data_IF_965983853589
#
_entry.id   IF_965983853589
#
_cell.length_a   1.000
_cell.length_b   1.000
_cell.length_c   1.000
_cell.angle_alpha   90.00
_cell.angle_beta   90.00
_cell.angle_gamma   90.00
#
_symmetry.space_group_name_H-M   'P 1'
#
loop_
_entity.id
_entity.type
_entity.pdbx_description
1 polymer ?
#
# COMPACT_ATOMS: atom_id res chain seq x y z
N UNK A 1 16.97 16.87 3.72
CA UNK A 1 15.94 17.28 2.35
C UNK A 1 15.19 17.86 2.38
N UNK A 2 14.34 18.25 1.48
CA UNK A 2 12.63 18.55 1.17
C UNK A 2 12.29 17.94 0.82
N UNK A 3 11.13 16.83 1.30
CA UNK A 3 10.81 15.74 0.83
C UNK A 3 8.98 16.10 0.59
N UNK A 4 8.93 15.84 -0.84
CA UNK A 4 7.39 15.91 -0.84
C UNK A 4 7.00 14.52 -1.63
N UNK A 5 5.81 13.89 -0.87
CA UNK A 5 5.31 12.83 -1.51
C UNK A 5 3.76 12.89 -1.66
N UNK A 6 3.72 12.14 -2.90
CA UNK A 6 2.24 12.29 -3.53
C UNK A 6 1.80 10.82 -3.28
N UNK A 7 0.48 11.36 -2.71
CA UNK A 7 -0.06 9.98 -2.37
C UNK A 7 -1.27 9.89 -3.00
N UNK A 8 -1.81 8.29 -3.38
CA UNK A 8 -2.80 8.14 -4.56
C UNK A 8 -3.75 7.86 -3.57
N UNK A 9 -3.56 7.23 -2.14
CA UNK A 9 -4.58 6.48 -1.43
C UNK A 9 -5.50 7.97 -0.61
N UNK A 10 -7.01 7.49 -1.37
CA UNK A 10 -8.06 8.17 -0.29
C UNK A 10 -7.92 8.53 0.87
N UNK A 11 -7.95 9.60 1.66
CA UNK A 11 -7.98 9.82 3.67
C UNK A 11 -7.32 10.27 3.67
N UNK A 12 -7.11 10.87 5.03
CA UNK A 12 -5.71 11.22 5.61
C UNK A 12 -4.77 9.83 6.67
N UNK A 13 -6.09 8.88 6.91
CA UNK A 13 -5.85 7.82 7.43
C UNK A 13 -6.16 6.58 7.09
N UNK A 14 -5.97 6.50 5.70
CA UNK A 14 -5.87 5.34 4.85
C UNK A 14 -5.19 4.04 4.68
N UNK A 15 -5.46 3.10 5.31
CA UNK A 15 -5.14 1.59 5.56
C UNK A 15 -4.51 0.62 4.67
N UNK A 16 -3.62 1.60 3.35
CA UNK A 16 -3.47 1.06 2.43
C UNK A 16 -1.86 0.72 3.03
N UNK A 17 -1.38 -0.46 2.14
CA UNK A 17 -0.03 -0.58 2.72
C UNK A 17 1.05 0.07 1.89
N UNK A 18 0.47 1.10 0.92
CA UNK A 18 1.20 2.21 0.39
C UNK A 18 1.40 3.25 1.35
N UNK A 19 0.10 3.42 1.62
CA UNK A 19 0.09 4.76 2.56
C UNK A 19 0.74 4.77 4.01
N UNK A 20 0.58 3.60 4.19
CA UNK A 20 1.34 3.06 5.37
C UNK A 20 2.73 3.16 5.28
N UNK A 21 3.08 2.64 4.29
CA UNK A 21 4.74 2.94 3.90
C UNK A 21 5.37 4.03 3.71
N UNK A 22 4.45 5.16 2.76
CA UNK A 22 4.59 6.28 2.37
C UNK A 22 5.15 7.44 3.87
N UNK A 23 4.27 6.79 4.76
CA UNK A 23 4.02 7.58 6.02
C UNK A 23 5.09 7.41 6.82
N UNK A 24 5.33 6.19 7.30
CA UNK A 24 6.33 5.91 8.14
C UNK A 24 7.23 6.55 7.67
N UNK A 25 8.47 6.22 5.93
CA UNK A 25 9.00 7.17 5.42
C UNK A 25 9.67 8.41 6.22
N UNK A 26 8.03 9.38 5.77
CA UNK A 26 7.64 10.54 6.36
C UNK A 26 8.14 10.92 7.38
N UNK A 27 7.38 9.91 8.54
CA UNK A 27 7.75 10.05 9.86
C UNK A 27 9.55 10.14 10.24
N UNK A 28 10.02 9.09 9.62
CA UNK A 28 11.40 8.67 9.96
C UNK A 28 11.83 10.04 9.64
N UNK A 29 12.02 10.51 8.36
CA UNK A 29 12.88 11.81 7.84
C UNK A 29 12.00 12.85 8.32
N UNK A 30 10.95 13.32 9.12
CA UNK A 30 10.65 14.64 9.85
C UNK A 30 11.47 14.86 11.30
N UNK A 31 11.40 12.90 11.78
CA UNK A 31 12.33 13.10 13.20
C UNK A 31 13.91 13.22 12.85
N UNK A 32 14.21 13.35 11.74
CA UNK A 32 15.76 13.21 11.40
C UNK A 32 15.81 15.33 11.12
N UNK A 33 15.03 15.72 10.77
CA UNK A 33 15.56 17.06 10.73
C UNK A 33 14.86 17.35 8.98
N UNK A 34 14.28 16.96 8.27
CA UNK A 34 14.06 16.99 7.45
C UNK A 34 12.84 17.77 7.15
N UNK A 35 12.58 18.68 6.02
CA UNK A 35 11.14 19.00 6.18
C UNK A 35 10.67 18.02 4.98
N UNK A 36 8.85 17.64 5.60
CA UNK A 36 8.68 16.50 4.77
C UNK A 36 7.43 16.92 4.29
N UNK A 37 7.25 16.65 3.34
CA UNK A 37 5.47 17.45 3.34
C UNK A 37 4.53 15.73 2.12
N UNK A 38 3.71 16.13 2.21
CA UNK A 38 2.46 15.11 1.61
C UNK A 38 1.19 15.60 1.00
N UNK A 39 1.11 15.62 -0.30
CA UNK A 39 -0.09 15.88 -1.34
C UNK A 39 -1.15 14.69 -1.45
N UNK A 40 -2.06 15.23 -0.50
CA UNK A 40 -3.09 13.58 -0.07
C UNK A 40 -4.42 14.19 -0.42
N UNK A 41 -5.15 13.66 -0.02
CA UNK A 41 -6.66 13.63 0.08
C UNK A 41 -6.95 13.54 2.00
N UNK A 42 -8.17 14.21 1.87
CA UNK A 42 -9.21 14.04 3.77
C UNK A 42 -10.45 13.45 3.22
N UNK A 43 -11.32 12.86 3.72
CA UNK A 43 -12.78 12.52 4.03
C UNK A 43 -13.37 13.69 5.21
N UNK A 44 -14.93 13.95 5.30
CA UNK A 44 -15.20 15.32 6.48
C UNK A 44 -14.62 14.62 7.84
N UNK A 45 -14.32 15.29 8.47
CA UNK A 45 -14.12 15.02 9.96
C UNK A 45 -12.54 14.78 10.32
N UNK A 46 -11.47 14.35 9.10
CA UNK A 46 -10.28 13.60 9.38
C UNK A 46 -9.68 15.11 9.79
N UNK A 47 -9.73 15.87 9.35
CA UNK A 47 -8.85 17.24 9.54
C UNK A 47 -8.72 17.23 10.99
N UNK A 48 -10.06 17.70 11.49
CA UNK A 48 -11.00 17.90 12.79
C UNK A 48 -10.28 16.96 13.68
N UNK A 49 -10.07 15.31 13.44
CA UNK A 49 -9.55 14.60 14.04
C UNK A 49 -8.34 14.69 13.85
N UNK A 50 -7.23 15.32 12.98
CA UNK A 50 -5.56 15.33 12.82
C UNK A 50 -5.44 16.51 14.02
N UNK A 51 -5.92 17.62 13.70
CA UNK A 51 -5.92 19.01 14.71
C UNK A 51 -6.13 18.41 16.02
N UNK A 52 -6.84 17.80 16.39
CA UNK A 52 -7.08 16.84 17.94
C UNK A 52 -5.51 16.23 18.40
N UNK A 53 -5.54 15.58 17.49
CA UNK A 53 -4.14 15.00 17.86
C UNK A 53 -2.89 15.89 18.15
N UNK A 54 -2.88 16.70 17.51
CA UNK A 54 -1.95 18.03 17.41
C UNK A 54 -2.05 18.67 19.06
N UNK A 55 -2.98 18.73 19.08
CA UNK A 55 -3.41 20.10 20.39
C UNK A 55 -3.70 18.85 21.56
N UNK A 56 -3.89 17.84 21.41
CA UNK A 56 -3.67 16.76 23.07
C UNK A 56 -1.99 16.29 22.88
N UNK A 57 -1.39 16.51 22.11
CA UNK A 57 0.03 16.90 22.69
C UNK A 57 0.74 17.72 22.94
N UNK A 58 0.29 19.06 23.13
CA UNK A 58 0.32 20.32 23.44
C UNK A 58 0.76 21.31 23.11
N UNK A 59 0.65 21.18 21.16
CA UNK A 59 1.20 22.35 20.40
C UNK A 59 0.00 22.75 19.97
N UNK A 60 -0.04 24.09 19.23
CA UNK A 60 -0.88 24.67 18.83
C UNK A 60 -1.12 24.25 17.32
N UNK A 61 -2.56 23.55 16.84
CA UNK A 61 -2.51 23.71 15.39
C UNK A 61 -2.15 25.02 14.62
N UNK A 62 -1.92 25.00 13.62
CA UNK A 62 -1.99 26.02 12.36
C UNK A 62 -2.72 25.46 11.17
N UNK A 63 -4.15 26.04 10.74
CA UNK A 63 -4.35 25.28 9.75
C UNK A 63 -4.93 26.09 8.73
N UNK A 64 -4.78 26.41 7.57
CA UNK A 64 -5.02 27.16 5.90
C UNK A 64 -5.76 26.46 5.13
N UNK A 65 -6.97 27.01 4.85
CA UNK A 65 -7.61 26.16 3.82
C UNK A 65 -8.14 27.31 2.57
N UNK A 66 -7.90 27.02 1.64
CA UNK A 66 -8.15 27.29 0.01
C UNK A 66 -9.08 26.50 -0.56
N UNK A 67 -9.58 27.04 -1.64
CA UNK A 67 -10.26 26.57 -2.49
C UNK A 67 -9.65 26.96 -4.04
N UNK A 68 -10.47 25.65 -5.00
CA UNK A 68 -9.84 26.35 -6.71
C UNK A 68 -11.05 25.53 -6.98
N UNK A 69 -11.57 25.49 -8.44
CA UNK A 69 -12.73 25.01 -9.53
C UNK A 69 -12.03 24.28 -10.38
N UNK A 70 -12.67 23.10 -10.03
CA UNK A 70 -12.61 22.01 -11.17
C UNK A 70 -13.80 21.92 -12.36
N UNK A 71 -13.86 21.76 -13.39
CA UNK A 71 -15.28 21.57 -14.55
C UNK A 71 -15.55 19.93 -14.84
N UNK A 72 -16.47 19.66 -14.75
CA UNK A 72 -17.13 18.45 -14.82
C UNK A 72 -16.86 17.87 -16.07
N UNK A 73 -17.32 16.27 -16.38
CA UNK A 73 -17.79 16.42 -17.68
C UNK A 73 -19.25 17.57 -18.51
N UNK A 74 -19.67 17.26 -17.12
CA UNK A 74 -21.26 18.23 -17.85
C UNK A 74 -20.74 19.42 -17.60
N UNK A 75 -19.73 19.96 -18.30
CA UNK A 75 -18.97 21.75 -17.94
C UNK A 75 -19.63 22.20 -16.91
N UNK A 76 -20.21 21.97 -15.69
CA UNK A 76 -20.42 22.38 -14.55
C UNK A 76 -19.11 22.43 -13.03
N UNK A 77 -18.65 23.53 -13.22
CA UNK A 77 -17.85 24.44 -11.84
C UNK A 77 -18.03 23.50 -10.68
N UNK A 78 -17.10 22.99 -9.95
CA UNK A 78 -16.91 22.09 -8.59
C UNK A 78 -15.81 22.86 -7.95
N UNK A 79 -16.18 23.43 -7.11
CA UNK A 79 -14.93 24.33 -5.98
C UNK A 79 -14.66 22.63 -4.79
N UNK A 80 -13.41 22.72 -5.37
CA UNK A 80 -12.72 21.52 -4.14
C UNK A 80 -11.69 22.40 -3.24
N UNK A 81 -12.01 22.05 -2.38
CA UNK A 81 -11.24 22.34 -1.09
C UNK A 81 -10.34 21.79 -0.77
N UNK A 82 -8.86 22.62 -0.26
CA UNK A 82 -8.14 22.09 0.23
C UNK A 82 -7.68 22.42 1.89
N UNK A 83 -6.85 21.81 2.87
CA UNK A 83 -6.45 22.53 4.04
C UNK A 83 -5.15 22.51 3.83
N UNK A 84 -4.35 23.14 4.27
CA UNK A 84 -2.32 22.99 4.57
C UNK A 84 -2.71 23.00 5.96
N UNK A 85 -2.00 21.82 6.86
CA UNK A 85 -1.52 21.93 8.32
C UNK A 85 -0.14 20.94 8.30
N UNK A 86 0.25 21.03 9.64
CA UNK A 86 1.55 20.33 9.81
C UNK A 86 0.77 19.29 11.16
N UNK A 87 0.91 17.94 10.82
CA UNK A 87 0.17 16.83 11.96
C UNK A 87 0.97 16.58 12.83
N UNK A 88 0.85 15.84 13.81
CA UNK A 88 1.63 15.51 15.16
C UNK A 88 2.97 14.83 14.84
N UNK A 89 3.06 14.52 13.77
CA UNK A 89 4.15 14.07 13.05
C UNK A 89 5.53 14.68 12.74
N UNK A 90 5.08 16.18 12.40
CA UNK A 90 5.77 17.37 11.82
C UNK A 90 5.50 17.10 10.48
N UNK A 91 4.66 16.27 9.85
CA UNK A 91 4.52 16.15 8.31
C UNK A 91 3.59 17.36 7.63
N UNK A 92 3.84 18.39 6.99
CA UNK A 92 3.06 19.10 6.52
C UNK A 92 2.56 18.53 5.34
N UNK A 93 0.76 18.78 5.60
CA UNK A 93 -0.14 18.04 4.75
C UNK A 93 -0.92 19.29 4.03
N UNK A 94 -0.59 18.81 2.70
CA UNK A 94 -1.90 19.62 1.55
C UNK A 94 -2.66 17.95 1.45
N UNK A 95 -4.07 18.55 2.13
CA UNK A 95 -4.94 17.30 1.82
C UNK A 95 -6.36 18.03 0.96
N UNK A 96 -6.72 17.53 0.18
CA UNK A 96 -8.05 17.85 -1.03
C UNK A 96 -9.15 17.05 -0.52
N UNK A 97 -9.99 17.35 -0.42
CA UNK A 97 -10.99 17.07 -0.31
C UNK A 97 -11.55 15.80 -1.32
N UNK A 98 -11.59 14.84 -0.76
CA UNK A 98 -11.72 13.27 -1.22
C UNK A 98 -12.86 13.14 -2.05
N UNK A 99 -14.20 13.58 -1.67
CA UNK A 99 -15.10 13.11 -2.19
C UNK A 99 -15.80 14.77 -3.21
N UNK A 100 -15.34 15.40 -3.48
CA UNK A 100 -15.29 16.51 -4.11
C UNK A 100 -14.31 16.47 -5.26
N UNK A 101 -12.95 15.55 -5.01
CA UNK A 101 -12.40 15.34 -6.11
C UNK A 101 -12.88 13.92 -6.90
N UNK A 102 -13.35 12.93 -6.69
CA UNK A 102 -14.05 11.89 -6.93
C UNK A 102 -14.97 11.77 -7.36
N UNK A 103 -15.59 12.70 -7.21
CA UNK A 103 -16.73 13.34 -8.08
C UNK A 103 -16.51 13.86 -9.27
N UNK A 104 -15.78 15.38 -9.49
CA UNK A 104 -15.07 15.97 -10.46
C UNK A 104 -14.27 15.19 -11.63
N UNK A 105 -13.60 14.10 -10.53
CA UNK A 105 -12.92 13.56 -11.76
C UNK A 105 -12.04 12.44 -11.34
N UNK A 106 -13.40 11.21 -11.56
CA UNK A 106 -13.78 9.70 -10.79
C UNK A 106 -12.49 9.34 -11.94
N UNK A 107 -11.82 7.98 -11.08
CA UNK A 107 -10.20 7.15 -11.84
C UNK A 107 -10.66 6.77 -12.63
N UNK A 108 -11.91 6.24 -13.91
CA UNK A 108 -11.51 6.16 -15.23
C UNK A 108 -11.40 7.11 -16.17
N UNK A 109 -11.77 8.39 -15.71
CA UNK A 109 -11.72 9.59 -16.67
C UNK A 109 -10.17 9.98 -16.33
N UNK A 110 -9.43 9.74 -14.97
CA UNK A 110 -8.51 10.49 -14.55
C UNK A 110 -7.42 9.17 -15.17
N UNK A 111 -7.65 8.26 -15.76
CA UNK A 111 -6.58 7.41 -16.37
C UNK A 111 -6.90 7.55 -17.79
N UNK A 112 -8.04 8.01 -18.42
CA UNK A 112 -7.60 8.30 -19.90
C UNK A 112 -7.33 9.49 -20.23
N UNK A 113 -7.26 10.85 -18.73
CA UNK A 113 -6.72 12.32 -19.58
C UNK A 113 -5.68 12.26 -19.33
N UNK A 114 -4.58 11.88 -17.90
CA UNK A 114 -3.57 11.14 -17.75
C UNK A 114 -2.61 10.56 -18.94
N UNK A 115 -3.72 9.34 -19.83
CA UNK A 115 -2.93 9.13 -20.82
C UNK A 115 -3.05 9.55 -22.06
N UNK A 116 -3.85 10.65 -22.24
CA UNK A 116 -3.35 11.73 -23.19
C UNK A 116 -2.28 12.33 -23.10
N UNK A 117 -2.59 12.89 -21.58
CA UNK A 117 -1.07 14.13 -21.39
C UNK A 117 0.18 13.31 -21.88
N UNK A 118 0.07 12.35 -21.42
CA UNK A 118 1.15 11.39 -21.50
C UNK A 118 1.60 11.16 -22.75
N UNK A 119 0.78 11.06 -23.82
CA UNK A 119 1.26 10.98 -24.86
C UNK A 119 1.18 12.18 -25.80
N UNK A 120 0.44 13.35 -25.94
CA UNK A 120 0.35 14.05 -26.59
C UNK A 120 0.85 16.09 -25.62
N UNK A 121 0.89 15.49 -24.61
CA UNK A 121 1.22 17.04 -23.64
C UNK A 121 -0.18 17.79 -23.65
N UNK A 122 -1.31 17.38 -24.29
CA UNK A 122 -2.51 18.71 -23.49
C UNK A 122 -2.75 17.89 -22.51
N UNK A 123 -3.19 19.08 -21.65
CA UNK A 123 -4.01 18.75 -20.65
C UNK A 123 -5.60 19.26 -21.25
N UNK A 124 -6.43 18.16 -20.01
CA UNK A 124 -7.55 18.78 -20.18
C UNK A 124 -7.95 20.53 -19.01
N UNK A 125 -8.77 21.40 -19.33
CA UNK A 125 -9.22 22.54 -18.98
C UNK A 125 -9.35 21.75 -16.70
N UNK A 126 -9.98 21.07 -17.02
CA UNK A 126 -10.03 20.06 -15.41
C UNK A 126 -8.25 19.80 -15.09
N UNK A 127 -7.76 19.07 -15.54
CA UNK A 127 -6.63 18.66 -15.60
C UNK A 127 -5.36 19.50 -15.23
N UNK A 128 -5.44 20.79 -16.39
CA UNK A 128 -4.59 22.19 -15.78
C UNK A 128 -4.63 22.82 -14.19
N UNK A 129 -6.38 22.86 -13.73
CA UNK A 129 -6.81 23.20 -12.83
C UNK A 129 -6.30 22.38 -11.80
N UNK A 130 -6.04 21.39 -11.99
CA UNK A 130 -5.62 20.25 -10.68
C UNK A 130 -4.10 20.25 -10.84
N UNK A 131 -3.48 20.22 -11.44
CA UNK A 131 -1.91 20.84 -12.04
C UNK A 131 -1.54 21.83 -11.71
N UNK A 132 -1.92 22.75 -11.68
CA UNK A 132 -1.73 24.19 -11.40
C UNK A 132 -1.94 24.53 -9.51
N UNK A 133 -2.64 24.09 -9.12
CA UNK A 133 -2.68 23.36 -7.65
C UNK A 133 -1.50 23.01 -7.23
N UNK A 134 -1.04 21.75 -7.97
CA UNK A 134 0.22 21.06 -7.61
C UNK A 134 1.09 21.76 -8.02
N UNK A 135 1.50 23.08 -8.73
CA UNK A 135 2.63 23.33 -9.08
C UNK A 135 2.82 24.89 -8.25
N UNK A 136 1.79 25.30 -7.25
CA UNK A 136 1.50 26.69 -6.32
C UNK A 136 2.23 25.40 -5.43
N UNK A 137 1.81 24.51 -4.92
CA UNK A 137 2.39 23.84 -3.58
C UNK A 137 4.27 23.25 -3.60
N UNK A 138 4.08 23.16 -4.71
CA UNK A 138 5.74 22.52 -5.14
C UNK A 138 6.44 23.65 -5.12
N UNK A 139 6.23 25.00 -5.98
CA UNK A 139 6.64 26.31 -6.01
C UNK A 139 6.73 26.60 -4.34
N UNK A 140 5.77 26.69 -3.41
CA UNK A 140 5.78 26.82 -1.77
C UNK A 140 6.41 25.92 -0.98
N UNK A 141 6.76 24.69 -1.24
CA UNK A 141 7.33 23.78 -0.51
C UNK A 141 8.77 23.68 -0.73
N UNK A 142 9.27 23.85 -2.21
CA UNK A 142 10.39 23.99 -2.80
C UNK A 142 11.06 22.29 -2.31
N UNK A 143 10.47 21.63 -2.76
CA UNK A 143 11.11 20.06 -2.52
C UNK A 143 12.31 19.88 -3.42
N UNK A 144 13.35 19.34 -2.71
CA UNK A 144 14.56 18.88 -3.12
C UNK A 144 14.51 17.25 -3.75
N UNK A 145 13.31 16.67 -3.19
CA UNK A 145 12.88 15.39 -4.00
C UNK A 145 11.38 15.40 -3.94
N UNK A 146 10.91 14.81 -4.92
CA UNK A 146 9.52 14.07 -5.11
C UNK A 146 9.17 13.25 -5.17
N UNK A 147 8.53 12.18 -4.44
CA UNK A 147 8.36 10.76 -4.76
C UNK A 147 6.92 10.54 -5.15
N UNK A 148 6.52 9.38 -6.08
CA UNK A 148 5.15 9.54 -5.93
C UNK A 148 5.07 7.85 -6.81
N UNK A 149 3.42 7.31 -7.50
CA UNK A 149 4.06 6.10 -7.26
C UNK A 149 2.41 5.92 -8.48
N UNK A 150 2.25 6.94 -9.17
CA UNK A 150 1.34 6.77 -10.46
C UNK A 150 1.70 7.80 -11.57
N UNK A 151 1.17 7.33 -12.84
CA UNK A 151 1.96 8.21 -13.95
C UNK A 151 1.13 9.47 -14.42
N UNK A 152 -0.05 10.15 -13.47
CA UNK A 152 -0.79 11.48 -13.33
C UNK A 152 0.63 12.47 -12.70
N UNK A 153 1.18 11.85 -11.39
CA UNK A 153 1.94 12.86 -11.10
C UNK A 153 3.61 12.90 -11.66
N UNK A 154 3.86 11.66 -12.35
CA UNK A 154 5.20 11.55 -12.50
C UNK A 154 5.35 12.64 -14.01
N UNK A 155 3.93 12.27 -14.58
CA UNK A 155 3.98 13.50 -15.65
C UNK A 155 3.61 14.76 -15.86
N UNK A 156 3.05 15.15 -14.85
CA UNK A 156 2.68 16.67 -14.04
C UNK A 156 3.94 17.37 -13.90
N UNK A 157 4.77 16.52 -12.51
CA UNK A 157 6.04 17.08 -12.75
C UNK A 157 7.27 17.04 -14.09
N UNK A 158 6.75 16.05 -15.20
CA UNK A 158 7.81 15.95 -15.66
C UNK A 158 8.10 17.54 -16.74
N UNK A 159 6.81 18.41 -16.98
CA UNK A 159 6.76 19.80 -17.68
C UNK A 159 6.53 20.67 -16.78
N UNK A 160 7.37 20.42 -15.43
CA UNK A 160 7.24 21.95 -14.74
C UNK A 160 8.83 21.91 -14.37
N UNK A 161 9.49 22.86 -14.29
CA UNK A 161 10.74 23.33 -13.92
C UNK A 161 10.66 23.15 -12.22
N UNK A 162 11.51 22.33 -11.70
CA UNK A 162 12.03 21.91 -10.48
C UNK A 162 12.73 22.14 -9.95
N UNK A 163 14.05 23.36 -10.74
CA UNK A 163 15.10 23.75 -10.24
C UNK A 163 15.75 23.03 -9.66
N UNK A 164 16.00 21.93 -10.36
CA UNK A 164 17.20 20.29 -10.02
C UNK A 164 15.81 19.38 -8.62
N UNK A 165 15.28 19.46 -8.59
CA UNK A 165 14.91 18.21 -7.50
C UNK A 165 14.80 17.02 -8.15
N UNK A 166 14.57 15.88 -7.43
CA UNK A 166 14.64 15.04 -8.10
C UNK A 166 13.47 14.04 -8.10
N UNK A 167 13.14 13.48 -8.74
CA UNK A 167 12.03 12.96 -9.30
C UNK A 167 12.20 11.45 -8.66
N UNK A 168 11.61 10.27 -7.61
CA UNK A 168 11.61 9.22 -7.87
C UNK A 168 9.98 8.53 -7.66
N UNK A 169 10.13 7.17 -8.65
CA UNK A 169 9.25 6.86 -8.44
C UNK A 169 9.17 5.44 -8.16
N UNK A 170 8.31 5.13 -7.26
CA UNK A 170 7.69 3.97 -5.94
C UNK A 170 7.33 2.87 -6.99
N UNK A 171 7.72 1.84 -6.42
CA UNK A 171 6.81 0.60 -7.42
C UNK A 171 6.47 -0.14 -5.54
N UNK A 172 5.16 0.35 -5.58
CA UNK A 172 4.43 -0.64 -4.48
C UNK A 172 3.26 -1.93 -4.91
N UNK A 173 3.47 -1.92 -6.60
CA UNK A 173 2.83 -3.14 -6.99
C UNK A 173 3.11 -3.20 -8.37
N UNK A 174 2.88 -4.23 -9.02
CA UNK A 174 3.24 -4.63 -10.09
C UNK A 174 2.37 -3.52 -11.09
N UNK A 175 1.27 -3.51 -11.16
CA UNK A 175 0.28 -2.96 -11.61
C UNK A 175 0.36 -1.39 -11.71
N UNK A 176 1.52 -0.88 -11.34
CA UNK A 176 1.32 0.58 -11.49
C UNK A 176 2.59 0.51 -12.65
N UNK A 177 3.28 -0.38 -12.96
CA UNK A 177 4.40 -0.17 -14.30
C UNK A 177 3.20 -0.79 -15.67
N UNK A 178 3.78 0.10 -16.32
CA UNK A 178 2.58 0.32 -17.97
C UNK A 178 3.37 -1.47 -18.88
N UNK A 179 3.39 -1.65 -18.50
CA UNK A 179 4.16 -3.38 -19.10
C UNK A 179 4.12 -4.44 -17.68
N UNK A 180 4.23 -5.73 -18.94
CA UNK A 180 4.32 -6.92 -18.44
C UNK A 180 3.12 -7.62 -18.14
N UNK A 181 2.05 -8.90 -17.29
CA UNK A 181 1.00 -8.89 -17.16
C UNK A 181 0.42 -8.46 -16.73
N UNK A 182 0.55 -7.27 -15.78
CA UNK A 182 -0.49 -7.19 -15.21
C UNK A 182 -0.80 -5.47 -15.30
N UNK A 183 0.16 -4.94 -16.14
CA UNK A 183 0.00 -3.87 -17.03
C UNK A 183 -1.84 -3.10 -17.40
N UNK A 184 -2.18 -2.25 -16.45
CA UNK A 184 -3.65 -1.82 -16.58
C UNK A 184 -4.63 -2.35 -15.30
N UNK A 185 -4.26 -3.09 -14.79
CA UNK A 185 -5.00 -3.82 -13.39
C UNK A 185 -5.38 -2.67 -12.57
N UNK A 186 -4.52 -1.79 -12.49
CA UNK A 186 -5.23 -0.39 -11.13
C UNK A 186 -6.09 0.39 -12.21
N UNK A 187 -7.59 0.63 -11.55
CA UNK A 187 -8.14 1.63 -11.92
C UNK A 187 -7.76 2.82 -12.60
N UNK A 188 -6.59 3.72 -12.16
CA UNK A 188 -5.77 5.03 -12.43
C UNK A 188 -4.76 4.19 -13.61
N UNK A 189 -4.35 3.49 -14.14
CA UNK A 189 -3.72 2.99 -14.80
C UNK A 189 -3.86 3.89 -16.28
N UNK A 190 -2.57 4.30 -17.04
CA UNK A 190 -2.59 5.46 -18.18
C UNK A 190 -2.17 4.02 -19.60
N UNK A 191 -1.07 3.32 -18.86
CA UNK A 191 -0.83 2.29 -19.78
C UNK A 191 -0.58 3.22 -21.32
N UNK A 192 0.83 3.79 -21.33
CA UNK A 192 1.19 4.28 -22.34
C UNK A 192 2.30 3.97 -22.73
N UNK A 193 3.08 3.33 -24.30
CA UNK A 193 4.60 3.34 -23.89
C UNK A 193 5.20 4.71 -23.31
N UNK A 194 4.36 5.88 -23.67
CA UNK A 194 5.05 7.40 -23.20
C UNK A 194 5.35 7.11 -21.56
N UNK A 195 4.56 6.34 -20.81
CA UNK A 195 4.62 6.07 -19.43
C UNK A 195 5.97 5.44 -18.82
N UNK A 196 6.11 4.35 -20.06
CA UNK A 196 7.61 3.46 -19.81
C UNK A 196 8.61 4.15 -20.12
N UNK A 197 8.29 5.11 -21.19
CA UNK A 197 10.22 6.13 -21.46
C UNK A 197 9.71 7.13 -20.21
N UNK A 198 9.19 7.88 -19.88
CA UNK A 198 8.66 8.75 -18.80
C UNK A 198 9.87 8.08 -17.42
N UNK A 199 9.14 6.79 -16.79
CA UNK A 199 9.76 6.16 -16.02
C UNK A 199 11.41 6.29 -15.88
N UNK A 200 12.19 5.96 -17.08
CA UNK A 200 13.24 5.72 -17.65
C UNK A 200 13.96 7.08 -17.00
N UNK A 201 13.12 8.87 -17.68
CA UNK A 201 13.70 9.43 -17.25
C UNK A 201 13.32 10.37 -15.51
N UNK A 202 12.65 9.29 -14.59
CA UNK A 202 12.91 9.74 -13.41
C UNK A 202 14.28 9.33 -12.76
N UNK A 203 14.62 10.28 -11.99
CA UNK A 203 16.21 10.72 -11.11
C UNK A 203 16.13 8.84 -10.54
N UNK A 204 15.29 8.38 -10.22
CA UNK A 204 15.46 7.06 -9.40
C UNK A 204 14.18 6.39 -9.47
N UNK A 205 14.07 5.01 -9.67
CA UNK A 205 12.87 3.79 -9.57
C UNK A 205 13.55 3.23 -8.16
N UNK A 206 12.67 3.12 -7.82
CA UNK A 206 12.35 2.06 -6.07
C UNK A 206 11.83 0.81 -6.29
N UNK A 207 12.25 -0.32 -6.38
CA UNK A 207 11.46 -1.42 -5.96
C UNK A 207 11.30 -1.98 -4.14
N UNK A 208 10.55 -1.86 -3.54
CA UNK A 208 10.34 -2.48 -2.50
C UNK A 208 10.84 -3.97 -1.95
N UNK A 209 10.96 -4.38 -3.13
CA UNK A 209 11.57 -5.98 -3.28
C UNK A 209 12.20 -6.76 -4.11
N UNK A 210 12.53 -7.63 -4.05
CA UNK A 210 13.83 -8.26 -5.06
C UNK A 210 12.29 -9.08 -5.98
N UNK A 211 11.53 -9.38 -5.55
CA UNK A 211 10.32 -9.40 -6.79
C UNK A 211 10.21 -8.77 -7.42
N UNK A 212 9.62 -7.40 -6.81
CA UNK A 212 9.20 -6.12 -7.78
C UNK A 212 10.49 -5.92 -8.83
N UNK A 213 12.08 -5.69 -8.35
CA UNK A 213 12.92 -5.69 -9.09
C UNK A 213 12.85 -6.28 -10.48
N UNK A 214 12.74 -7.97 -10.02
CA UNK A 214 13.07 -8.87 -10.98
C UNK A 214 11.50 -8.61 -12.07
N UNK A 215 10.84 -8.35 -12.10
CA UNK A 215 9.45 -8.06 -12.95
C UNK A 215 9.69 -6.68 -13.19
N UNK A 216 9.80 -5.73 -12.86
CA UNK A 216 10.76 -4.08 -13.35
C UNK A 216 11.72 -4.75 -14.55
N UNK A 217 12.22 -5.55 -14.30
CA UNK A 217 13.49 -5.84 -15.07
C UNK A 217 13.21 -6.48 -16.18
N UNK A 218 12.66 -7.74 -16.13
CA UNK A 218 12.13 -8.96 -16.76
C UNK A 218 11.13 -8.36 -18.01
N UNK A 219 10.45 -7.31 -17.56
CA UNK A 219 9.61 -6.55 -18.65
C UNK A 219 9.13 -5.60 -19.07
N UNK A 220 10.21 -4.82 -18.68
CA UNK A 220 10.35 -3.60 -18.80
C UNK A 220 11.58 -3.50 -19.42
N UNK A 221 13.06 -3.84 -19.10
CA UNK A 221 13.99 -3.47 -18.71
C UNK A 221 14.61 -2.01 -17.74
N UNK A 222 13.78 -1.98 -16.77
CA UNK A 222 13.48 -0.61 -16.17
C UNK A 222 14.46 -1.00 -14.88
N UNK A 223 15.47 -0.56 -14.73
CA UNK A 223 16.48 -0.22 -13.52
C UNK A 223 15.98 0.07 -12.25
N UNK A 224 16.53 -0.45 -11.33
CA UNK A 224 15.63 -0.26 -9.99
C UNK A 224 16.42 -0.16 -8.80
N UNK A 225 16.47 0.53 -7.81
CA UNK A 225 17.37 0.65 -6.71
C UNK A 225 15.93 -0.20 -5.51
N UNK A 226 16.60 -1.29 -5.41
CA UNK A 226 15.72 -2.33 -4.20
C UNK A 226 15.98 -1.96 -3.10
N UNK A 227 15.10 -1.51 -1.53
CA UNK A 227 15.14 -1.48 -0.62
C UNK A 227 13.79 -1.60 -0.27
N UNK A 228 14.11 -2.33 0.77
CA UNK A 228 12.66 -2.89 1.66
C UNK A 228 12.20 -1.46 2.07
N UNK A 229 11.11 -1.78 2.08
CA UNK A 229 9.73 -0.43 2.86
C UNK A 229 10.52 -0.36 4.64
N UNK A 230 10.60 1.42 4.77
CA UNK A 230 11.09 1.77 6.16
C UNK A 230 11.08 1.27 7.37
N UNK A 231 11.52 0.66 8.41
CA UNK A 231 11.19 -0.33 9.34
C UNK A 231 9.96 0.64 10.66
N UNK A 232 10.18 1.29 10.36
CA UNK A 232 8.96 2.35 11.27
C UNK A 232 7.63 1.73 10.76
N UNK A 233 7.28 1.38 9.35
CA UNK A 233 6.34 0.73 9.20
C UNK A 233 5.47 -0.51 10.21
N UNK A 234 6.36 -0.85 10.94
CA UNK A 234 6.40 -2.29 11.58
C UNK A 234 6.19 -1.95 13.39
N UNK A 235 6.88 -0.77 13.43
CA UNK A 235 7.06 -0.20 14.73
C UNK A 235 5.94 0.43 15.33
N UNK A 236 5.19 0.59 16.61
CA UNK A 236 4.16 1.34 17.79
C UNK A 236 4.62 2.85 17.21
N UNK A 237 3.55 3.21 16.75
CA UNK A 237 3.73 4.52 16.25
C UNK A 237 4.33 5.68 17.35
N UNK A 238 4.00 5.30 18.65
CA UNK A 238 4.29 6.55 19.80
C UNK A 238 5.29 6.10 20.37
N UNK A 239 5.63 4.35 20.68
CA UNK A 239 6.77 4.26 21.37
C UNK A 239 8.01 3.58 20.27
N UNK A 240 8.08 3.55 19.54
CA UNK A 240 8.68 3.28 18.40
C UNK A 240 9.83 1.87 18.51
N UNK A 241 8.38 1.01 19.20
CA UNK A 241 8.75 -0.34 19.89
C UNK A 241 8.45 -1.57 19.40
N UNK A 242 8.66 -2.46 19.22
CA UNK A 242 8.35 -3.72 18.61
C UNK A 242 6.98 -4.09 18.98
N UNK A 243 5.86 -4.07 18.62
CA UNK A 243 4.63 -4.58 19.06
C UNK A 243 4.44 -5.85 19.97
N UNK A 244 3.45 -5.44 20.67
CA UNK A 244 3.39 -6.61 22.33
C UNK A 244 3.52 -7.92 21.15
N UNK A 245 3.98 -8.94 22.00
CA UNK A 245 4.29 -10.66 21.63
C UNK A 245 2.40 -10.81 22.23
N UNK A 246 1.95 -11.92 21.66
CA UNK A 246 0.39 -12.77 21.22
C UNK A 246 1.25 -13.65 21.75
N UNK A 247 -0.36 -14.70 22.61
CA UNK A 247 -0.07 -16.35 23.24
C UNK A 247 -1.04 -16.33 22.76
N UNK A 248 -1.25 -16.69 21.29
CA UNK A 248 -3.23 -17.45 21.10
C UNK A 248 -2.78 -18.42 20.79
N UNK A 249 -2.29 -19.52 21.69
CA UNK A 249 -2.65 -21.00 21.53
C UNK A 249 -4.30 -21.16 21.89
N UNK A 250 -4.78 -20.38 22.31
CA UNK A 250 -5.88 -21.11 22.85
C UNK A 250 -7.06 -20.30 22.19
N UNK A 251 -6.67 -19.73 21.07
CA UNK A 251 -7.56 -19.00 20.13
C UNK A 251 -7.87 -20.30 19.13
N UNK A 252 -9.41 -20.26 18.63
CA UNK A 252 -9.89 -20.52 17.63
C UNK A 252 -9.97 -20.62 15.83
N UNK A 253 -9.50 -19.17 15.87
CA UNK A 253 -10.02 -18.81 14.57
C UNK A 253 -8.41 -18.27 13.98
N UNK A 254 -8.82 -19.18 12.39
CA UNK A 254 -8.05 -18.83 11.45
C UNK A 254 -8.28 -17.32 10.73
N UNK A 255 -7.31 -16.61 10.32
CA UNK A 255 -7.52 -15.52 10.13
C UNK A 255 -7.24 -15.07 8.60
N UNK A 256 -7.85 -14.46 7.57
CA UNK A 256 -7.51 -13.93 6.51
C UNK A 256 -7.83 -12.56 6.70
N UNK A 257 -6.81 -11.41 5.96
CA UNK A 257 -7.23 -9.97 6.34
C UNK A 257 -7.36 -9.40 4.25
N UNK A 258 -8.24 -8.56 4.29
CA UNK A 258 -8.72 -8.43 2.39
C UNK A 258 -9.00 -9.37 1.89
N UNK A 259 -10.04 -10.47 2.09
CA UNK A 259 -10.35 -11.63 1.17
C UNK A 259 -10.50 -11.18 -0.25
N UNK A 260 -10.50 -11.51 -0.95
CA UNK A 260 -10.67 -11.42 -2.60
C UNK A 260 -10.06 -12.09 -3.72
N UNK A 261 -10.30 -12.08 -4.73
CA UNK A 261 -10.04 -13.61 -5.80
C UNK A 261 -8.34 -13.15 -5.83
N UNK A 262 -8.10 -12.04 -5.87
CA UNK A 262 -6.15 -12.10 -5.87
C UNK A 262 -5.55 -12.13 -4.77
N UNK A 263 -6.31 -12.27 -3.75
CA UNK A 263 -5.74 -12.63 -2.15
C UNK A 263 -6.38 -14.19 -2.14
N UNK A 264 -6.55 -14.78 -3.21
CA UNK A 264 -6.61 -16.38 -2.59
C UNK A 264 -7.98 -16.87 -1.85
N UNK A 265 -8.66 -15.55 -2.10
CA UNK A 265 -9.85 -16.28 -0.92
C UNK A 265 -10.65 -17.78 -1.35
N UNK A 266 -10.62 -18.39 -2.42
CA UNK A 266 -11.08 -19.34 -3.14
C UNK A 266 -10.64 -20.50 -2.19
N UNK A 267 -9.36 -20.24 -1.76
CA UNK A 267 -8.33 -21.58 -1.09
C UNK A 267 -8.50 -21.17 0.38
N UNK A 268 -9.22 -20.64 0.99
CA UNK A 268 -10.27 -20.35 2.00
C UNK A 268 -11.42 -20.33 2.01
N UNK A 269 -12.15 -20.26 1.03
CA UNK A 269 -13.42 -20.94 1.13
C UNK A 269 -13.46 -22.95 1.15
N UNK A 270 -12.30 -23.19 0.04
CA UNK A 270 -12.21 -24.52 0.04
C UNK A 270 -12.03 -24.90 1.77
N UNK A 271 -10.96 -24.74 2.24
CA UNK A 271 -10.05 -25.16 3.48
C UNK A 271 -11.61 -25.46 4.44
N UNK A 272 -12.21 -24.24 4.15
CA UNK A 272 -13.51 -23.96 5.37
C UNK A 272 -14.71 -25.43 5.19
N UNK A 273 -14.74 -25.56 3.84
CA UNK A 273 -15.67 -26.11 3.46
C UNK A 273 -15.06 -28.15 4.19
N UNK A 274 -13.54 -28.07 3.98
CA UNK A 274 -12.61 -29.28 3.94
C UNK A 274 -12.84 -29.35 5.81
N UNK A 275 -12.68 -28.33 6.32
CA UNK A 275 -12.39 -28.39 7.75
C UNK A 275 -13.70 -27.97 8.58
N UNK A 276 -15.27 -28.15 8.57
CA UNK A 276 -16.11 -27.48 8.88
C UNK A 276 -16.08 -27.54 11.07
N UNK A 277 -15.29 -28.16 11.27
CA UNK A 277 -14.60 -27.75 12.71
C UNK A 277 -14.07 -26.59 13.35
N UNK A 278 -13.27 -26.51 12.13
CA UNK A 278 -12.51 -25.18 12.09
C UNK A 278 -13.06 -23.51 11.78
N UNK A 279 -12.81 -22.73 12.95
CA UNK A 279 -13.65 -21.51 12.56
C UNK A 279 -12.66 -20.53 11.82
N UNK A 280 -13.26 -20.00 11.40
CA UNK A 280 -12.19 -18.91 10.29
C UNK A 280 -12.77 -17.57 10.31
N UNK A 281 -12.23 -16.64 10.19
CA UNK A 281 -12.29 -14.93 10.19
C UNK A 281 -11.67 -14.07 9.27
N UNK A 282 -12.47 -13.29 8.45
CA UNK A 282 -12.12 -12.71 7.65
C UNK A 282 -12.73 -10.99 7.77
N UNK A 283 -11.18 -10.01 7.51
CA UNK A 283 -11.68 -9.25 7.52
C UNK A 283 -11.57 -8.00 6.32
N UNK A 284 -12.65 -7.76 5.74
CA UNK A 284 -13.15 -7.56 4.79
C UNK A 284 -12.10 -5.95 4.38
N UNK A 285 -11.72 -5.49 3.36
CA UNK A 285 -11.34 -4.00 3.04
C UNK A 285 -13.10 -3.41 2.09
N UNK A 286 -12.38 -2.40 2.34
CA UNK A 286 -13.62 -1.38 1.94
C UNK A 286 -14.42 -1.63 0.38
N UNK A 287 -13.32 -1.84 0.18
CA UNK A 287 -13.92 -2.44 -1.39
C UNK A 287 -14.16 -3.92 -2.16
N UNK A 288 -14.73 -4.77 -1.29
CA UNK A 288 -15.22 -5.86 -1.45
C UNK A 288 -16.01 -6.06 -2.17
N UNK A 289 -16.09 -7.41 -3.31
CA UNK A 289 -17.41 -7.96 -3.98
C UNK A 289 -18.22 -8.06 -3.77
N UNK A 290 -19.66 -8.40 -3.81
CA UNK A 290 -20.81 -8.46 -3.37
C UNK A 290 -20.33 -10.54 -3.59
N UNK A 291 -19.89 -10.98 -4.39
CA UNK A 291 -19.96 -12.27 -4.91
C UNK A 291 -19.19 -12.90 -3.82
N UNK A 292 -18.14 -11.95 -3.72
CA UNK A 292 -17.49 -13.02 -2.75
C UNK A 292 -17.37 -12.67 -1.27
N UNK A 293 -18.22 -11.73 -0.99
CA UNK A 293 -19.05 -11.33 0.50
C UNK A 293 -20.00 -12.05 0.77
N UNK A 294 -20.80 -12.61 -0.09
CA UNK A 294 -21.98 -13.65 -0.20
C UNK A 294 -21.61 -15.03 0.04
N UNK A 295 -20.45 -15.28 -0.76
CA UNK A 295 -19.47 -16.77 -0.57
C UNK A 295 -18.82 -16.99 0.62
N UNK A 296 -18.46 -16.10 1.33
CA UNK A 296 -18.11 -15.87 2.52
C UNK A 296 -19.10 -16.09 3.82
N UNK A 297 -20.10 -15.37 4.02
CA UNK A 297 -21.71 -15.40 4.00
C UNK A 297 -22.22 -16.88 4.40
N UNK A 298 -22.33 -17.51 3.60
CA UNK A 298 -22.78 -18.65 3.26
C UNK A 298 -22.61 -19.80 3.63
N UNK A 299 -20.76 -19.42 4.13
CA UNK A 299 -20.45 -20.60 4.85
C UNK A 299 -20.10 -20.59 6.42
N UNK A 300 -20.57 -21.74 7.25
CA UNK A 300 -21.44 -21.43 8.72
C UNK A 300 -20.31 -21.42 9.52
N UNK A 301 -18.69 -21.45 8.82
CA UNK A 301 -17.78 -21.32 10.01
C UNK A 301 -16.60 -20.53 9.63
N UNK A 302 -17.59 -19.33 8.84
CA UNK A 302 -16.78 -18.30 8.20
C UNK A 302 -17.38 -17.09 8.94
N UNK A 303 -16.54 -16.16 10.43
CA UNK A 303 -16.81 -14.70 10.30
C UNK A 303 -16.51 -14.14 8.79
N UNK A 304 -17.63 -12.74 9.02
CA UNK A 304 -17.25 -11.97 8.17
C UNK A 304 -17.22 -10.38 9.03
N UNK A 305 -16.36 -9.84 9.26
CA UNK A 305 -15.87 -8.91 9.75
C UNK A 305 -15.69 -7.53 9.08
N UNK A 306 -16.02 -6.30 9.72
CA UNK A 306 -15.85 -4.64 8.75
C UNK A 306 -14.20 -4.31 8.83
N UNK A 307 -13.97 -3.26 8.10
CA UNK A 307 -12.62 -2.97 7.61
C UNK A 307 -12.48 -2.38 9.47
N UNK A 308 -11.42 -2.73 9.73
CA UNK A 308 -10.54 -2.28 11.18
C UNK A 308 -9.73 -0.86 10.19
N UNK A 309 -9.26 0.18 11.46
CA UNK A 309 -8.25 0.96 11.07
C UNK A 309 -7.00 0.31 12.68
N UNK A 310 -7.68 -0.55 13.35
CA UNK A 310 -7.29 -0.74 14.50
C UNK A 310 -6.79 -2.58 14.18
N UNK A 311 -5.69 -2.87 13.92
CA UNK A 311 -5.11 -4.27 13.67
C UNK A 311 -5.13 -5.13 14.58
N UNK A 312 -4.68 -4.48 16.19
CA UNK A 312 -4.24 -5.18 17.58
C UNK A 312 -5.63 -6.03 17.61
N UNK A 313 -6.90 -5.58 17.30
CA UNK A 313 -7.76 -6.31 17.54
C UNK A 313 -8.02 -7.49 16.88
N UNK A 314 -7.70 -7.34 15.09
CA UNK A 314 -7.71 -8.27 14.41
C UNK A 314 -6.75 -9.94 14.85
N UNK A 315 -5.42 -9.04 15.22
CA UNK A 315 -4.43 -10.01 15.62
C UNK A 315 -4.72 -10.54 17.30
N UNK A 316 -5.63 -10.30 18.08
CA UNK A 316 -5.57 -10.38 19.42
C UNK A 316 -6.73 -11.90 19.16
N UNK A 317 -7.01 -12.04 18.09
CA UNK A 317 -8.12 -13.32 17.12
C UNK A 317 -7.16 -14.39 17.03
N UNK A 318 -6.76 -14.26 16.31
CA UNK A 318 -6.34 -14.80 15.20
C UNK A 318 -4.89 -15.82 15.79
N UNK A 319 -5.77 -16.80 16.03
CA UNK A 319 -4.68 -18.13 16.14
C UNK A 319 -3.05 -18.53 14.82
N UNK A 320 -3.65 -18.45 13.83
CA UNK A 320 -3.02 -18.61 12.44
C UNK A 320 -3.85 -17.95 11.44
N UNK A 321 -2.62 -17.09 10.68
CA UNK A 321 -2.96 -16.32 9.40
C UNK A 321 -2.62 -16.67 7.79
N UNK A 322 -3.71 -16.86 7.57
CA UNK A 322 -3.89 -17.35 6.25
C UNK A 322 -3.38 -16.06 5.18
N UNK A 323 -2.27 -16.50 4.52
CA UNK A 323 -1.89 -15.51 3.23
C UNK A 323 -2.11 -15.66 1.77
N UNK A 324 -2.88 -16.61 1.31
CA UNK A 324 -3.00 -17.23 0.31
C UNK A 324 -2.82 -17.01 -1.54
N UNK A 325 -2.43 -15.22 -1.22
CA UNK A 325 -1.89 -15.01 -2.17
C UNK A 325 -1.51 -15.45 -3.76
N UNK A 326 -2.37 -15.34 -4.89
CA UNK A 326 -2.19 -15.65 -6.10
C UNK A 326 -1.36 -14.33 -6.64
N UNK A 327 -1.37 -13.54 -6.03
CA UNK A 327 -1.12 -12.32 -7.12
C UNK A 327 0.49 -12.07 -6.83
N UNK A 328 1.25 -11.20 -7.39
CA UNK A 328 2.78 -10.64 -7.17
C UNK A 328 2.74 -9.72 -6.06
N UNK A 329 2.48 -10.50 -5.05
CA UNK A 329 3.03 -9.63 -3.73
C UNK A 329 4.10 -8.46 -3.62
N UNK A 330 4.03 -7.42 -3.52
CA UNK A 330 5.14 -6.50 -3.58
C UNK A 330 6.04 -6.60 -2.13
N UNK A 331 5.32 -7.09 -1.35
CA UNK A 331 6.01 -7.25 0.14
C UNK A 331 5.68 -8.35 1.48
N UNK A 332 4.51 -8.01 1.15
CA UNK A 332 3.57 -9.05 2.42
C UNK A 332 3.45 -7.80 3.87
N UNK A 333 2.79 -6.69 4.03
CA UNK A 333 3.20 -6.44 5.03
C UNK A 333 2.39 -6.74 6.56
N UNK A 334 1.27 -7.69 5.99
CA UNK A 334 0.75 -8.48 7.17
C UNK A 334 1.32 -9.95 7.90
N UNK A 335 2.11 -10.20 7.06
CA UNK A 335 3.23 -11.46 7.36
C UNK A 335 4.14 -10.79 8.53
N UNK A 336 5.07 -9.67 7.79
CA UNK A 336 5.20 -9.16 8.79
C UNK A 336 5.19 -8.85 10.27
N UNK A 337 3.83 -7.83 10.21
CA UNK A 337 2.79 -7.91 11.20
C UNK A 337 2.56 -9.09 12.10
N UNK A 338 2.29 -9.93 11.52
CA UNK A 338 1.48 -11.63 12.32
C UNK A 338 2.63 -11.76 12.95
N UNK A 339 4.32 -12.12 12.16
CA UNK A 339 5.15 -12.67 12.80
C UNK A 339 5.94 -11.99 13.94
N UNK A 340 5.97 -10.81 13.70
CA UNK A 340 6.33 -9.85 15.16
C UNK A 340 5.65 -10.22 16.25
N UNK A 341 4.59 -10.62 16.23
CA UNK A 341 3.21 -10.91 17.40
C UNK A 341 3.31 -12.26 17.32
N UNK A 342 4.41 -12.86 17.15
CA UNK A 342 4.27 -14.42 17.38
C UNK A 342 2.82 -15.16 17.14
N UNK A 343 1.94 -14.37 15.87
CA UNK A 343 1.28 -15.59 15.42
C UNK A 343 1.86 -16.33 13.96
N UNK A 344 1.84 -17.62 14.10
CA UNK A 344 1.71 -18.16 12.61
C UNK A 344 1.22 -17.94 11.16
N UNK A 345 1.80 -17.82 10.20
CA UNK A 345 1.19 -17.22 8.92
C UNK A 345 1.77 -18.25 7.88
N UNK A 346 0.70 -18.75 7.44
CA UNK A 346 0.88 -19.69 6.36
C UNK A 346 0.54 -18.77 5.29
N UNK A 347 2.06 -18.84 4.28
CA UNK A 347 1.84 -17.66 3.27
C UNK A 347 2.34 -19.01 2.08
N UNK A 348 1.44 -18.12 0.79
CA UNK A 348 2.18 -19.08 -0.46
C UNK A 348 3.23 -17.97 -1.22
N UNK A 349 3.71 -19.21 -2.24
CA UNK A 349 5.04 -18.78 -2.98
C UNK A 349 5.19 -17.50 -3.87
N UNK A 350 3.66 -16.80 -3.58
CA UNK A 350 3.42 -15.67 -5.01
C UNK A 350 4.38 -14.19 -4.45
N UNK A 351 4.83 -14.08 -5.28
CA UNK A 351 5.50 -12.36 -5.76
C UNK A 351 6.99 -12.35 -4.62
N UNK A 352 6.91 -11.74 -3.56
CA UNK A 352 7.67 -11.48 -2.49
C UNK A 352 7.30 -11.87 -0.97
N UNK A 353 6.40 -12.75 -0.85
CA UNK A 353 5.87 -13.38 0.40
C UNK A 353 7.14 -14.13 0.69
N UNK A 354 7.51 -15.28 -0.16
CA UNK A 354 8.92 -15.70 0.53
C UNK A 354 9.83 -14.77 0.93
N UNK A 355 10.22 -13.64 0.31
CA UNK A 355 10.43 -12.49 1.16
C UNK A 355 10.34 -12.29 2.42
N UNK A 356 8.97 -11.44 2.38
CA UNK A 356 8.30 -11.26 4.10
C UNK A 356 8.23 -12.13 4.88
N UNK A 357 8.51 -13.55 4.34
CA UNK A 357 8.75 -15.04 5.34
C UNK A 357 9.40 -15.00 6.27
N UNK A 358 10.82 -14.06 5.40
CA UNK A 358 11.95 -14.06 6.04
C UNK A 358 12.51 -15.71 6.33
N UNK A 359 12.29 -16.75 5.62
CA UNK A 359 12.91 -18.19 5.84
C UNK A 359 12.00 -19.34 6.72
N UNK A 360 11.07 -18.62 7.60
CA UNK A 360 10.09 -18.64 7.99
C UNK A 360 9.23 -19.92 8.21
N UNK A 361 8.77 -20.77 7.96
CA UNK A 361 8.02 -21.54 7.03
C UNK A 361 6.43 -21.22 7.85
N UNK A 362 5.36 -21.64 6.86
CA UNK A 362 4.92 -22.20 5.85
C UNK A 362 5.05 -21.40 4.45
N UNK A 363 5.50 -21.86 3.53
CA UNK A 363 5.64 -21.14 2.20
C UNK A 363 4.99 -22.36 0.97
N UNK A 364 3.66 -21.95 0.92
CA UNK A 364 2.77 -23.31 0.21
C UNK A 364 3.07 -22.68 -1.21
N UNK A 365 3.36 -23.30 -2.62
CA UNK A 365 2.89 -23.32 -3.53
C UNK A 365 1.91 -22.98 -3.73
N UNK A 366 1.44 -22.09 -4.95
CA UNK A 366 0.01 -22.13 -5.42
C UNK A 366 0.43 -21.85 -7.26
N UNK A 367 -0.78 -21.69 -7.75
CA UNK A 367 -0.52 -21.45 -9.18
C UNK A 367 -1.04 -19.68 -9.47
N UNK A 368 0.14 -18.98 -9.92
CA UNK A 368 0.37 -17.15 -9.51
C UNK A 368 -0.78 -16.71 -11.12
N UNK A 369 -1.42 -15.87 -10.65
CA UNK A 369 -2.28 -14.74 -11.62
C UNK A 369 -1.01 -14.47 -12.68
N UNK A 370 -2.29 -15.30 -13.97
CA UNK A 370 -1.60 -14.95 -15.52
C UNK A 370 -1.40 -13.67 -16.15
N UNK A 371 -2.59 -13.10 -15.37
CA UNK A 371 -2.88 -11.13 -15.79
C UNK A 371 -3.85 -11.66 -16.70
N UNK A 372 -4.38 -12.36 -16.91
CA UNK A 372 -5.70 -12.42 -17.96
C UNK A 372 -6.94 -12.32 -17.55
N UNK A 373 -8.16 -11.48 -17.60
CA UNK A 373 -8.92 -11.42 -17.35
C UNK A 373 -10.50 -11.75 -18.08
N UNK A 374 -11.32 -12.41 -16.72
CA UNK A 374 -13.03 -12.37 -17.60
C UNK A 374 -13.73 -11.97 -18.10
N UNK A 375 -15.19 -11.62 -18.67
CA UNK A 375 -15.44 -10.85 -19.32
C UNK A 375 -15.92 -9.67 -18.41
N UNK A 376 -15.98 -10.09 -16.95
CA UNK A 376 -16.39 -9.01 -16.13
C UNK A 376 -15.35 -7.98 -16.03
N UNK A 377 -13.93 -7.54 -16.64
CA UNK A 377 -12.97 -7.16 -16.18
C UNK A 377 -12.23 -7.48 -14.57
N UNK A 378 -12.27 -8.92 -14.43
CA UNK A 378 -11.58 -9.00 -13.15
C UNK A 378 -10.51 -10.49 -13.28
N UNK A 379 -9.15 -10.43 -12.93
CA UNK A 379 -8.38 -11.57 -12.51
C UNK A 379 -9.54 -12.49 -12.82
N UNK A 380 -8.71 -13.50 -13.82
CA UNK A 380 -8.93 -14.80 -14.37
C UNK A 380 -8.45 -15.66 -13.44
N UNK A 381 -9.06 -16.49 -12.36
CA UNK A 381 -8.19 -17.11 -11.12
C UNK A 381 -7.90 -18.53 -11.76
N UNK A 382 -6.97 -19.10 -11.67
CA UNK A 382 -6.59 -20.80 -11.68
C UNK A 382 -7.12 -21.56 -10.83
N UNK A 383 -7.65 -22.78 -11.28
CA UNK A 383 -7.50 -23.89 -10.01
C UNK A 383 -6.58 -23.83 -9.49
N UNK A 384 -6.14 -23.73 -7.99
CA UNK A 384 -5.56 -24.27 -6.79
C UNK A 384 -6.04 -25.66 -6.18
N UNK A 385 -4.82 -26.07 -6.06
CA UNK A 385 -4.95 -27.65 -4.75
C UNK A 385 -4.56 -26.82 -3.44
N UNK A 386 -5.53 -27.22 -2.85
CA UNK A 386 -5.47 -27.24 -1.17
C UNK A 386 -4.94 -27.99 -0.44
N UNK A 387 -4.81 -29.02 -0.95
CA UNK A 387 -3.73 -30.34 -0.34
C UNK A 387 -2.68 -29.94 0.45
N UNK A 388 -1.68 -29.05 0.09
CA UNK A 388 -0.31 -28.52 0.60
C UNK A 388 -0.66 -27.34 1.77
N UNK A 389 -1.87 -27.12 1.69
CA UNK A 389 -2.35 -26.41 3.56
C UNK A 389 -2.98 -26.87 4.33
N UNK A 390 -3.37 -28.55 4.52
CA UNK A 390 -4.27 -28.56 4.83
C UNK A 390 -3.31 -29.14 6.40
N UNK A 391 -2.78 -30.18 6.11
CA UNK A 391 -1.68 -30.31 6.61
C UNK A 391 -0.81 -29.68 7.81
N UNK A 392 -0.15 -28.20 6.89
CA UNK A 392 0.35 -27.25 8.27
C UNK A 392 -0.62 -26.44 8.62
N UNK A 393 -1.60 -26.64 8.48
CA UNK A 393 -2.95 -25.97 8.99
C UNK A 393 -3.61 -26.68 10.59
N UNK A 394 -4.00 -28.34 10.45
CA UNK A 394 -3.90 -28.71 11.05
C UNK A 394 -3.12 -29.10 12.48
N UNK A 395 -1.80 -29.31 11.90
CA UNK A 395 -0.87 -29.59 12.64
C UNK A 395 -0.80 -28.16 14.05
N UNK A 396 -0.56 -26.97 12.91
CA UNK A 396 -0.82 -25.50 13.91
C UNK A 396 -2.01 -25.66 14.62
N UNK A 397 -3.21 -26.16 14.66
CA UNK A 397 -4.33 -26.09 15.40
C UNK A 397 -4.55 -27.27 16.75
N UNK A 398 -3.79 -28.21 16.33
CA UNK A 398 -3.88 -29.57 17.01
C UNK A 398 -2.18 -29.37 18.00
N UNK A 399 -1.37 -29.05 17.49
CA UNK A 399 -0.15 -29.69 18.02
C UNK A 399 0.46 -28.10 18.73
N UNK A 400 0.13 -28.03 20.02
CA UNK A 400 0.45 -27.13 20.97
C UNK A 400 2.08 -26.98 20.58
N UNK A 401 2.91 -28.25 20.58
CA UNK A 401 4.57 -27.82 20.85
C UNK A 401 5.23 -27.41 19.41
N UNK A 402 4.62 -27.84 18.42
CA UNK A 402 4.82 -27.21 16.96
C UNK A 402 4.13 -25.80 16.43
N UNK A 403 3.01 -25.47 17.19
CA UNK A 403 2.72 -24.48 17.22
C UNK A 403 3.50 -23.55 18.24
N UNK A 404 3.69 -23.48 18.94
CA UNK A 404 4.92 -22.63 19.90
C UNK A 404 6.06 -22.57 19.49
N UNK A 405 6.99 -23.61 18.89
CA UNK A 405 7.68 -23.40 17.86
C UNK A 405 7.77 -22.54 16.75
N UNK A 406 7.13 -22.54 15.98
CA UNK A 406 6.83 -21.79 14.86
C UNK A 406 6.47 -19.98 14.80
N UNK A 407 5.55 -20.00 16.24
CA UNK A 407 4.90 -18.86 16.66
C UNK A 407 6.74 -17.77 17.67
N UNK A 408 7.54 -18.67 18.22
CA UNK A 408 9.17 -18.19 18.29
C UNK A 408 9.64 -17.83 17.82
N UNK A 409 9.93 -19.00 16.36
CA UNK A 409 10.87 -18.28 15.35
C UNK A 409 9.91 -17.64 14.81
N UNK A 410 9.22 -17.39 14.75
CA UNK A 410 8.55 -16.59 14.11
C UNK A 410 9.01 -14.95 14.00
N UNK A 411 8.61 -14.81 15.58
CA UNK A 411 8.61 -13.50 16.12
C UNK A 411 10.26 -13.62 16.25
N UNK A 412 10.89 -14.17 16.56
CA UNK A 412 12.41 -14.22 16.61
C UNK A 412 13.21 -13.65 15.34
N UNK A 413 12.94 -14.33 14.32
CA UNK A 413 13.57 -14.37 13.00
C UNK A 413 13.17 -12.46 12.40
N UNK A 414 12.02 -12.57 12.89
CA UNK A 414 11.24 -11.25 12.68
C UNK A 414 11.64 -9.85 13.21
N UNK A 415 11.74 -10.26 14.45
CA UNK A 415 12.14 -9.24 15.21
C UNK A 415 13.40 -8.79 15.14
N UNK A 416 14.37 -9.85 14.65
CA UNK A 416 16.18 -9.83 14.54
C UNK A 416 16.19 -9.22 13.20
N UNK A 417 15.00 -9.17 12.15
CA UNK A 417 15.10 -8.43 10.73
C UNK A 417 14.91 -7.10 11.06
N UNK A 418 13.71 -6.63 11.50
CA UNK A 418 13.50 -5.44 11.81
C UNK A 418 14.42 -4.33 12.59
N UNK A 419 14.92 -5.14 13.59
CA UNK A 419 16.34 -4.27 14.36
C UNK A 419 16.99 -4.28 13.44
N UNK A 420 17.60 -4.80 12.87
CA UNK A 420 18.65 -5.34 11.73
C UNK A 420 18.74 -4.38 10.47
N UNK A 421 17.35 -3.95 10.17
CA UNK A 421 17.11 -3.08 8.73
C UNK A 421 18.16 -1.87 9.10
N UNK A 422 18.54 -1.33 7.99
CA UNK A 422 19.29 -0.07 7.86
C UNK A 422 18.22 1.09 7.55
N UNK A 423 17.75 1.52 8.72
CA UNK A 423 16.86 2.53 8.29
C UNK A 423 17.56 4.12 8.07
N UNK A 424 18.46 4.15 7.68
CA UNK A 424 19.08 5.09 6.44
C UNK A 424 19.15 4.82 5.19
N UNK A 425 19.12 3.62 4.74
CA UNK A 425 19.35 3.41 3.52
C UNK A 425 18.51 3.38 2.48
N UNK A 426 17.12 4.30 2.46
CA UNK A 426 16.55 5.09 1.79
C UNK A 426 17.17 6.55 1.63
N UNK A 427 17.17 6.94 2.97
CA UNK A 427 17.68 8.22 3.12
C UNK A 427 18.91 8.25 2.24
N UNK A 428 19.89 7.54 2.70
CA UNK A 428 21.48 7.71 1.89
C UNK A 428 21.27 7.00 0.24
N UNK A 429 19.85 6.51 -0.22
CA UNK A 429 20.20 6.56 -1.92
C UNK A 429 19.65 7.93 -1.78
N UNK A 430 18.60 8.44 -1.20
CA UNK A 430 18.26 9.85 -2.26
C UNK A 430 19.16 10.49 -2.04
N UNK A 431 19.58 11.02 -1.51
CA UNK A 431 20.85 12.13 -0.99
C UNK A 431 22.10 11.71 -2.48
N UNK A 432 21.86 10.06 -2.59
CA UNK A 432 22.91 10.36 -3.34
C UNK A 432 22.55 10.09 -4.54
N UNK A 433 21.33 10.48 -5.20
CA UNK A 433 20.11 10.77 -6.40
C UNK A 433 20.89 12.73 -6.61
N UNK A 434 21.01 13.11 -5.47
CA UNK A 434 20.78 14.54 -5.53
C UNK A 434 22.36 15.09 -6.00
N UNK A 435 23.75 13.87 -5.76
CA UNK A 435 25.00 13.99 -6.28
C UNK A 435 25.10 13.45 -7.35
N UNK A 436 24.51 12.65 -7.89
CA UNK A 436 24.48 12.49 -9.53
C UNK A 436 23.99 13.92 -10.26
N UNK A 437 25.51 14.70 -11.08
CA UNK A 437 24.77 15.40 -11.99
C UNK A 437 25.40 14.85 -13.26
#
# INVERSE_FOLDING_TARGET
MRVLMMQKSMGLFATTGEYKANTSLLRYLASRGHATAQFCFTYDGEIERAISKVEAGGAKASVSSGQFQMITEEGNPTDIKYWSFTNVNGIYNIALDADAITKVFPTKLQAKETKKFLETEEQSIRLQAYTKLLFEQISLFKPTHILFSDPLWMKATSVMDLEGAKRIFIIHCAEQLPFGPYAGGIPNSACSPAEHELLKQCNGVWAVSKAVKNYAWKYGQLETACIPNHAWIYLDERTQQLPRRRYNWNKGLVGMINPSRVKGVHILLKLAKRMPEVGFVCWRSWAMHDEIRKALEEQPNIELRDPTTNMEEAWDDIKVLLVPSLWLEAWGIVVVEAQLRGIPVLASDAGALPESKLGVPHIIPVKALTGEHDEDGQYTVPEQDIEPWVEPLDTLLKDEEEYKKLAEQARTVTADYVKNLDDTAIEKWMISLARKQ
#
